data_IF_476501875754
#
_entry.id   IF_476501875754
#
_cell.length_a   1.000
_cell.length_b   1.000
_cell.length_c   1.000
_cell.angle_alpha   90.00
_cell.angle_beta   90.00
_cell.angle_gamma   90.00
#
_symmetry.space_group_name_H-M   'P 1'
#
loop_
_entity.id
_entity.type
_entity.pdbx_description
1 polymer ?
#
# COMPACT_ATOMS: atom_id res chain seq x y z
N UNK A 1 -27.47 37.46 -19.23
CA UNK A 1 -27.14 37.29 -17.77
C UNK A 1 -28.03 37.68 -16.54
N UNK A 2 -29.22 37.83 -17.15
CA UNK A 2 -30.39 37.66 -15.88
C UNK A 2 -31.06 36.50 -15.51
N UNK A 3 -30.22 35.11 -16.24
CA UNK A 3 -31.46 34.07 -15.98
C UNK A 3 -30.88 32.87 -15.00
N UNK A 4 -29.97 33.54 -14.43
CA UNK A 4 -29.40 32.41 -13.29
C UNK A 4 -30.40 32.38 -11.75
N UNK A 5 -30.94 31.24 -11.94
CA UNK A 5 -32.48 31.25 -10.75
C UNK A 5 -31.31 30.47 -9.72
N UNK A 6 -31.46 31.48 -8.54
CA UNK A 6 -31.31 32.12 -7.54
C UNK A 6 -31.42 30.34 -6.51
N UNK A 7 -32.44 29.88 -6.60
CA UNK A 7 -32.15 28.46 -6.00
C UNK A 7 -31.02 27.44 -6.28
N UNK A 8 -30.65 27.79 -7.12
CA UNK A 8 -29.75 26.65 -7.90
C UNK A 8 -28.47 27.13 -7.29
N UNK A 9 -28.32 27.60 -6.40
CA UNK A 9 -27.11 28.46 -5.66
C UNK A 9 -26.91 27.48 -3.85
N UNK A 10 -27.66 27.55 -3.34
CA UNK A 10 -28.03 27.27 -1.81
C UNK A 10 -27.32 25.76 -1.76
N UNK A 11 -27.51 25.22 -2.46
CA UNK A 11 -26.93 23.57 -2.28
C UNK A 11 -25.88 23.22 -2.71
N UNK A 12 -24.98 24.17 -3.20
CA UNK A 12 -23.71 24.19 -3.86
C UNK A 12 -22.95 23.59 -2.56
N UNK A 13 -22.39 24.57 -1.67
CA UNK A 13 -21.98 24.06 -0.34
C UNK A 13 -22.19 22.60 0.27
N UNK A 14 -23.33 22.20 0.25
CA UNK A 14 -23.28 20.83 0.22
C UNK A 14 -22.59 19.81 -0.07
N UNK A 15 -23.22 19.85 -1.65
CA UNK A 15 -22.43 18.96 -2.89
C UNK A 15 -20.64 19.51 -2.64
N UNK A 16 -20.12 20.51 -2.15
CA UNK A 16 -19.08 20.67 -1.93
C UNK A 16 -18.66 19.98 -0.73
N UNK A 17 -19.60 19.77 0.32
CA UNK A 17 -18.91 19.05 1.47
C UNK A 17 -18.83 17.35 1.24
N UNK A 18 -20.20 16.82 0.10
CA UNK A 18 -19.98 15.62 -0.10
C UNK A 18 -19.01 15.32 -0.82
N UNK A 19 -18.42 16.11 -1.92
CA UNK A 19 -16.95 15.67 -2.51
C UNK A 19 -15.89 15.63 -1.67
N UNK A 20 -16.02 16.84 -0.50
CA UNK A 20 -14.63 17.05 0.56
C UNK A 20 -14.82 15.24 1.52
N UNK A 21 -16.51 14.80 1.98
CA UNK A 21 -16.04 13.48 2.75
C UNK A 21 -16.04 12.39 1.67
N UNK A 22 -16.15 12.27 0.54
CA UNK A 22 -15.91 11.17 -0.66
C UNK A 22 -14.36 10.86 -0.66
N UNK A 23 -14.12 12.41 -0.73
CA UNK A 23 -11.85 12.36 -1.03
C UNK A 23 -11.43 11.94 0.32
N UNK A 24 -12.10 12.40 1.50
CA UNK A 24 -11.70 11.93 2.66
C UNK A 24 -11.23 10.20 2.65
N UNK A 25 -12.46 9.83 2.39
CA UNK A 25 -12.92 8.46 2.66
C UNK A 25 -11.62 7.71 1.94
N UNK A 26 -11.80 8.31 0.48
CA UNK A 26 -10.89 7.39 -0.47
C UNK A 26 -9.18 7.66 -0.28
N UNK A 27 -9.08 8.61 0.58
CA UNK A 27 -7.18 8.74 1.18
C UNK A 27 -7.51 7.91 2.46
N UNK A 28 -8.67 7.62 3.13
CA UNK A 28 -8.34 6.68 4.06
C UNK A 28 -8.09 5.56 3.90
N UNK A 29 -8.71 5.19 3.00
CA UNK A 29 -9.23 3.16 2.21
C UNK A 29 -7.51 3.23 1.87
N UNK A 30 -7.25 4.20 1.00
CA UNK A 30 -5.73 3.98 0.55
C UNK A 30 -4.43 3.98 1.64
N UNK A 31 -4.86 4.49 2.90
CA UNK A 31 -3.70 4.91 3.69
C UNK A 31 -2.94 6.19 3.33
N UNK A 32 -3.61 6.83 2.81
CA UNK A 32 -3.00 8.32 2.67
C UNK A 32 -3.15 9.47 3.66
N UNK A 33 -2.19 9.73 4.27
CA UNK A 33 -2.24 11.02 5.39
C UNK A 33 -2.81 12.39 4.65
N UNK A 34 -3.61 12.51 4.62
CA UNK A 34 -3.51 14.19 3.86
C UNK A 34 -3.63 15.36 5.24
N UNK A 35 -2.59 16.06 4.82
CA UNK A 35 -2.70 17.21 5.99
C UNK A 35 -4.13 18.23 5.82
N UNK A 36 -4.70 18.27 5.03
CA UNK A 36 -6.25 19.11 4.72
C UNK A 36 -6.95 18.69 3.82
N UNK A 37 -8.12 18.75 3.65
CA UNK A 37 -9.16 18.08 2.41
C UNK A 37 -10.36 19.10 2.81
N UNK A 38 -10.43 20.15 1.95
CA UNK A 38 -11.31 20.99 1.84
C UNK A 38 -12.33 21.11 0.46
N UNK A 39 -13.68 21.46 0.54
CA UNK A 39 -14.36 21.05 -0.41
C UNK A 39 -15.16 22.87 -0.10
N UNK A 40 -15.03 23.44 -1.66
CA UNK A 40 -15.71 25.13 -1.63
C UNK A 40 -16.64 24.80 -2.45
N UNK A 41 -17.57 25.78 -2.48
CA UNK A 41 -18.81 26.21 -3.55
C UNK A 41 -18.06 27.83 -3.74
N UNK A 42 -18.18 28.28 -5.22
CA UNK A 42 -17.95 29.74 -5.47
C UNK A 42 -18.68 30.84 -4.66
N UNK A 43 -18.97 32.14 -3.98
CA UNK A 43 -20.19 32.84 -4.15
C UNK A 43 -20.64 33.20 -5.67
N UNK A 44 -22.34 32.94 -5.74
CA UNK A 44 -22.42 33.82 -7.00
C UNK A 44 -22.27 35.48 -7.27
N UNK A 45 -21.61 36.09 -6.48
CA UNK A 45 -20.88 37.30 -6.04
C UNK A 45 -19.44 37.13 -7.28
N UNK A 46 -18.90 36.05 -6.97
CA UNK A 46 -17.68 35.61 -7.51
C UNK A 46 -17.57 35.08 -8.48
N UNK A 47 -18.87 34.56 -9.04
CA UNK A 47 -19.17 33.75 -10.53
C UNK A 47 -19.31 35.02 -11.05
N UNK A 48 -20.10 35.77 -10.93
CA UNK A 48 -20.73 36.87 -11.67
C UNK A 48 -19.17 37.44 -12.23
N UNK A 49 -18.66 38.19 -11.43
CA UNK A 49 -17.83 38.54 -11.53
C UNK A 49 -16.04 38.48 -12.13
N UNK A 50 -16.10 36.81 -12.10
CA UNK A 50 -15.84 35.90 -12.94
C UNK A 50 -16.30 36.12 -14.48
N UNK A 51 -17.04 35.55 -14.52
CA UNK A 51 -17.99 35.65 -15.83
C UNK A 51 -17.17 37.09 -16.76
N UNK A 52 -17.82 38.21 -16.32
CA UNK A 52 -17.02 39.30 -16.51
C UNK A 52 -16.10 39.63 -16.81
N UNK A 53 -15.23 39.52 -16.13
CA UNK A 53 -13.38 39.85 -16.57
C UNK A 53 -13.26 38.67 -17.62
N UNK A 54 -13.59 37.73 -18.09
CA UNK A 54 -13.93 37.00 -18.92
C UNK A 54 -14.77 36.88 -19.73
N UNK A 55 -15.59 38.15 -20.01
CA UNK A 55 -16.60 38.48 -21.12
C UNK A 55 -16.09 37.93 -22.39
N UNK A 56 -17.01 37.17 -23.26
CA UNK A 56 -16.99 36.66 -24.59
C UNK A 56 -16.03 35.53 -24.92
N UNK A 57 -15.55 34.52 -23.31
CA UNK A 57 -14.87 33.35 -23.28
C UNK A 57 -15.89 32.06 -23.40
N UNK A 58 -17.07 32.44 -22.67
CA UNK A 58 -17.97 31.41 -22.16
C UNK A 58 -19.31 31.31 -22.90
N UNK A 59 -19.87 30.37 -23.68
CA UNK A 59 -21.17 30.42 -24.55
C UNK A 59 -21.91 30.31 -23.16
N UNK A 60 -21.67 28.76 -22.49
CA UNK A 60 -22.76 28.38 -21.45
C UNK A 60 -22.28 28.62 -20.08
N UNK A 61 -21.71 29.64 -19.05
CA UNK A 61 -21.25 29.66 -18.12
C UNK A 61 -21.32 28.55 -16.71
N UNK A 62 -22.32 28.30 -17.08
CA UNK A 62 -22.57 27.12 -15.81
C UNK A 62 -21.85 25.66 -16.23
N UNK A 63 -22.02 25.33 -17.73
CA UNK A 63 -21.16 24.22 -18.39
C UNK A 63 -19.61 24.32 -18.50
N UNK A 64 -19.01 25.26 -18.24
CA UNK A 64 -17.79 25.90 -18.88
C UNK A 64 -16.95 26.55 -17.58
N UNK A 65 -17.84 26.93 -16.49
CA UNK A 65 -16.78 27.29 -15.21
C UNK A 65 -17.09 26.20 -14.68
N UNK A 66 -15.78 25.65 -14.60
CA UNK A 66 -15.44 24.47 -13.67
C UNK A 66 -14.68 24.23 -12.16
N UNK A 67 -14.85 25.90 -11.74
CA UNK A 67 -14.44 25.89 -10.44
C UNK A 67 -15.56 26.41 -9.71
N UNK A 68 -16.78 26.10 -10.06
CA UNK A 68 -18.13 26.08 -9.68
C UNK A 68 -18.14 25.43 -8.17
N UNK A 69 -17.96 24.53 -7.88
CA UNK A 69 -17.16 24.05 -7.14
C UNK A 69 -15.72 23.17 -6.94
N UNK A 70 -15.34 23.41 -6.34
CA UNK A 70 -13.88 23.26 -6.21
C UNK A 70 -13.53 22.26 -4.85
N UNK A 71 -12.76 21.50 -5.21
CA UNK A 71 -12.01 20.49 -3.85
C UNK A 71 -10.47 20.51 -4.06
N UNK A 72 -10.19 20.57 -3.10
CA UNK A 72 -8.63 20.64 -2.76
C UNK A 72 -7.99 19.57 -1.85
N UNK A 73 -7.13 19.04 -1.78
CA UNK A 73 -6.26 17.93 -1.40
C UNK A 73 -4.59 18.50 -0.85
N UNK A 74 -4.41 18.77 -0.05
CA UNK A 74 -3.09 19.46 0.39
C UNK A 74 -2.55 17.81 1.19
N UNK A 75 -1.52 17.73 0.47
CA UNK A 75 -0.56 16.07 1.30
C UNK A 75 0.78 16.94 1.83
N UNK A 76 0.96 16.13 2.85
CA UNK A 76 2.77 16.05 3.27
C UNK A 76 3.78 16.26 2.25
N UNK A 77 4.22 15.52 1.46
CA UNK A 77 4.91 14.88 0.78
C UNK A 77 4.38 14.80 -0.42
N UNK A 78 5.85 14.55 -1.60
CA UNK A 78 5.13 14.43 -3.21
C UNK A 78 4.74 13.52 -3.93
N UNK A 79 5.24 12.19 -2.57
CA UNK A 79 5.10 11.06 -2.85
C UNK A 79 3.71 10.78 -2.89
N UNK A 80 3.25 11.25 -1.61
CA UNK A 80 1.53 11.06 -1.54
C UNK A 80 0.27 11.82 -2.46
N UNK A 81 0.83 12.97 -2.87
CA UNK A 81 0.95 13.86 -3.82
C UNK A 81 -0.34 12.81 -4.98
N UNK A 82 1.24 12.78 -5.65
CA UNK A 82 1.28 11.66 -6.48
C UNK A 82 -0.11 10.27 -6.72
N UNK A 83 0.72 9.60 -5.71
CA UNK A 83 -0.58 8.77 -4.98
C UNK A 83 -2.03 9.04 -5.18
N UNK A 84 -2.25 10.39 -4.48
CA UNK A 84 -3.71 11.01 -4.80
C UNK A 84 -3.94 11.18 -6.40
N UNK A 85 -3.12 11.55 -7.16
CA UNK A 85 -3.41 11.84 -8.00
C UNK A 85 -3.35 10.87 -9.19
N UNK A 86 -3.19 9.52 -9.14
CA UNK A 86 -3.71 7.91 -8.91
C UNK A 86 -4.93 7.56 -8.78
N UNK A 87 -5.54 8.07 -7.59
CA UNK A 87 -6.84 7.49 -7.24
C UNK A 87 -7.73 8.31 -7.72
N UNK A 88 -6.97 9.79 -8.29
CA UNK A 88 -8.48 10.63 -8.57
C UNK A 88 -8.82 10.08 -10.11
N UNK A 89 -7.44 9.76 -10.44
CA UNK A 89 -7.95 9.45 -12.32
C UNK A 89 -8.49 7.79 -12.46
N UNK A 90 -8.31 6.81 -11.27
CA UNK A 90 -9.04 5.82 -11.04
C UNK A 90 -10.44 6.28 -10.93
N UNK A 91 -10.70 7.25 -10.04
CA UNK A 91 -12.21 7.08 -9.61
C UNK A 91 -13.14 8.00 -10.20
N UNK A 92 -12.47 8.78 -11.09
CA UNK A 92 -13.60 9.48 -11.52
C UNK A 92 -13.11 10.07 -13.03
N UNK A 93 -13.96 9.93 -14.04
CA UNK A 93 -13.89 10.82 -15.25
C UNK A 93 -13.26 12.07 -15.29
N UNK A 94 -12.48 12.41 -15.99
CA UNK A 94 -11.75 13.90 -15.89
C UNK A 94 -11.32 14.04 -17.24
N UNK A 95 -12.09 15.33 -17.35
CA UNK A 95 -12.22 15.92 -18.89
C UNK A 95 -10.78 16.72 -18.75
N UNK A 96 -10.05 17.44 -17.37
CA UNK A 96 -8.61 17.78 -17.85
C UNK A 96 -7.64 16.97 -16.86
N UNK A 97 -6.45 17.04 -16.76
CA UNK A 97 -5.63 16.20 -15.59
C UNK A 97 -4.13 16.93 -16.40
N UNK A 98 -3.76 17.87 -15.60
CA UNK A 98 -2.31 18.65 -15.79
C UNK A 98 -2.27 19.15 -14.68
N UNK A 99 -0.62 19.84 -14.61
CA UNK A 99 -0.22 20.46 -13.61
C UNK A 99 0.55 21.74 -14.23
N UNK A 100 -0.75 23.03 -14.61
CA UNK A 100 -0.21 24.07 -14.88
C UNK A 100 1.37 24.73 -14.87
N UNK A 101 1.72 24.60 -13.82
CA UNK A 101 3.45 25.04 -13.52
C UNK A 101 4.42 24.43 -13.96
N UNK A 102 3.63 23.28 -14.61
CA UNK A 102 4.74 22.37 -15.24
C UNK A 102 4.88 22.80 -16.74
N UNK A 103 3.62 23.05 -17.47
CA UNK A 103 3.40 23.68 -18.57
C UNK A 103 4.05 25.17 -19.09
N UNK A 104 4.18 26.29 -17.98
CA UNK A 104 5.26 27.04 -18.24
C UNK A 104 6.24 27.25 -17.86
N UNK A 105 6.57 28.59 -18.71
CA UNK A 105 8.50 28.43 -18.60
C UNK A 105 8.88 29.08 -17.38
N UNK A 106 10.10 29.41 -17.19
CA UNK A 106 11.39 29.59 -16.63
C UNK A 106 10.16 30.57 -15.24
N UNK A 107 9.37 31.64 -15.66
CA UNK A 107 9.01 32.90 -14.90
C UNK A 107 7.73 31.98 -14.08
N UNK A 108 7.29 31.01 -13.90
CA UNK A 108 6.28 30.15 -13.41
C UNK A 108 6.54 28.58 -12.70
N UNK A 109 7.73 28.26 -12.45
CA UNK A 109 8.64 27.14 -12.28
C UNK A 109 8.32 26.92 -10.96
N UNK A 110 7.60 27.96 -9.94
CA UNK A 110 7.13 27.81 -8.65
C UNK A 110 6.09 26.97 -8.38
N UNK A 111 4.99 27.57 -9.13
CA UNK A 111 3.35 26.84 -8.84
C UNK A 111 3.74 25.00 -8.84
N UNK A 112 3.10 24.75 -8.13
CA UNK A 112 3.19 23.06 -8.49
C UNK A 112 1.55 22.39 -7.95
N UNK A 113 0.79 22.79 -8.21
CA UNK A 113 -0.47 22.15 -8.46
C UNK A 113 -0.99 21.36 -9.41
N UNK A 114 -1.74 20.02 -8.77
CA UNK A 114 -2.38 19.37 -10.06
C UNK A 114 -3.66 19.48 -10.00
N UNK A 115 -4.56 19.59 -11.08
CA UNK A 115 -5.29 20.03 -11.38
C UNK A 115 -6.16 19.07 -12.53
N UNK A 116 -7.38 18.79 -11.65
CA UNK A 116 -8.26 17.86 -11.96
C UNK A 116 -9.59 18.54 -12.31
N UNK A 117 -10.26 18.40 -13.35
CA UNK A 117 -12.27 18.55 -13.96
C UNK A 117 -12.10 17.36 -13.94
N UNK A 118 -12.73 16.84 -12.64
CA UNK A 118 -14.01 15.95 -12.47
C UNK A 118 -15.55 16.06 -13.28
N UNK A 119 -15.55 14.67 -14.23
CA UNK A 119 -17.27 15.12 -14.74
C UNK A 119 -18.11 14.00 -14.37
N UNK A 120 -17.70 13.50 -13.71
CA UNK A 120 -18.38 12.10 -13.35
C UNK A 120 -17.54 11.02 -12.44
N UNK A 121 -18.17 10.00 -11.48
CA UNK A 121 -17.57 8.63 -10.83
C UNK A 121 -17.13 7.79 -11.91
N UNK A 122 -16.57 7.11 -12.20
CA UNK A 122 -15.65 6.45 -13.46
C UNK A 122 -16.54 5.26 -13.34
N UNK A 123 -17.29 4.71 -14.47
CA UNK A 123 -17.86 3.50 -14.35
C UNK A 123 -17.27 2.08 -14.34
N UNK A 124 -16.24 2.27 -14.80
CA UNK A 124 -15.13 1.32 -14.90
C UNK A 124 -14.85 0.46 -13.37
N UNK A 125 -14.78 1.67 -12.23
CA UNK A 125 -14.17 1.70 -10.97
C UNK A 125 -15.10 2.47 -10.13
N UNK A 126 -16.27 1.99 -9.84
CA UNK A 126 -17.55 3.04 -8.81
C UNK A 126 -17.06 2.41 -7.99
N UNK A 127 -16.88 3.68 -6.90
CA UNK A 127 -16.46 3.92 -5.26
C UNK A 127 -18.26 2.95 -4.72
N UNK A 128 -19.21 3.13 -5.11
CA UNK A 128 -20.79 3.42 -4.93
C UNK A 128 -20.43 4.31 -3.64
N UNK A 129 -20.11 5.17 -3.63
CA UNK A 129 -20.59 6.31 -2.57
C UNK A 129 -20.87 7.23 -3.31
N UNK A 130 -20.85 7.97 -4.52
CA UNK A 130 -21.84 8.81 -5.29
C UNK A 130 -23.53 8.24 -5.27
N UNK A 131 -24.14 8.42 -4.18
CA UNK A 131 -25.76 8.20 -3.65
C UNK A 131 -26.45 8.76 -5.07
N UNK A 132 -27.63 7.56 -5.66
CA UNK A 132 -28.67 8.05 -6.26
C UNK A 132 -29.52 8.97 -5.64
N UNK A 133 -29.77 10.26 -6.76
CA UNK A 133 -30.52 11.13 -6.00
C UNK A 133 -29.62 12.41 -5.16
N UNK A 134 -28.54 12.11 -4.92
CA UNK A 134 -27.21 12.69 -4.09
C UNK A 134 -27.02 13.67 -4.59
N UNK A 135 -26.17 14.82 -3.91
CA UNK A 135 -26.49 16.22 -3.66
C UNK A 135 -24.87 16.03 -4.95
N UNK A 136 -23.74 15.90 -5.43
CA UNK A 136 -23.00 15.41 -5.72
C UNK A 136 -23.44 14.81 -7.16
N UNK A 137 -23.93 13.75 -7.38
CA UNK A 137 -24.69 13.59 -8.63
C UNK A 137 -25.34 14.34 -9.37
N UNK A 138 -26.51 14.91 -8.75
CA UNK A 138 -26.95 16.14 -9.02
C UNK A 138 -26.14 17.50 -10.06
N UNK A 139 -25.08 17.38 -8.98
CA UNK A 139 -23.87 18.48 -9.59
C UNK A 139 -23.39 17.91 -10.68
N UNK A 140 -23.01 16.67 -10.91
CA UNK A 140 -22.53 16.33 -12.10
C UNK A 140 -23.60 16.40 -13.48
N UNK A 141 -24.30 16.42 -13.25
CA UNK A 141 -25.85 15.88 -14.39
C UNK A 141 -26.12 17.78 -14.61
N UNK A 142 -25.56 18.62 -13.98
CA UNK A 142 -26.55 20.05 -13.87
C UNK A 142 -24.84 21.31 -14.23
N UNK A 143 -23.81 20.53 -13.74
CA UNK A 143 -22.52 21.28 -14.12
C UNK A 143 -22.03 20.80 -15.00
N UNK A 144 -20.57 21.23 -16.03
CA UNK A 144 -19.50 20.79 -16.52
C UNK A 144 -18.43 20.01 -16.33
N UNK A 145 -18.54 20.22 -14.78
CA UNK A 145 -17.40 19.53 -14.04
C UNK A 145 -16.90 20.40 -12.47
N UNK A 146 -16.05 18.94 -11.33
CA UNK A 146 -15.77 19.96 -10.71
C UNK A 146 -14.43 20.04 -10.28
N UNK A 147 -13.43 21.12 -10.04
CA UNK A 147 -12.30 21.38 -10.09
C UNK A 147 -11.46 20.62 -8.68
N UNK A 148 -10.82 19.54 -8.70
CA UNK A 148 -9.35 18.92 -7.67
C UNK A 148 -8.39 19.03 -8.14
N UNK A 149 -8.32 20.21 -6.78
CA UNK A 149 -6.65 20.42 -6.87
C UNK A 149 -6.04 19.84 -5.78
N UNK A 150 -4.59 19.42 -6.77
CA UNK A 150 -3.21 17.87 -5.03
C UNK A 150 -2.33 19.09 -5.34
N UNK A 151 -1.71 19.16 -4.15
CA UNK A 151 -0.95 19.95 -4.01
C UNK A 151 0.01 19.41 -2.18
N UNK A 152 1.55 20.06 -2.47
CA UNK A 152 2.34 19.49 -0.93
C UNK A 152 1.75 20.67 -0.17
N UNK A 153 1.84 20.53 1.06
CA UNK A 153 1.74 21.46 1.96
C UNK A 153 2.57 23.20 1.57
N UNK A 154 4.36 22.42 1.12
CA UNK A 154 4.99 23.72 0.82
C UNK A 154 4.75 24.34 -0.28
N UNK A 155 4.56 23.27 -1.43
CA UNK A 155 3.54 23.98 -2.72
C UNK A 155 2.03 24.66 -1.66
N UNK A 156 1.51 24.60 -1.60
CA UNK A 156 0.25 25.08 -0.91
C UNK A 156 0.94 26.67 -0.12
N UNK A 157 1.73 26.45 0.56
CA UNK A 157 2.56 28.01 1.62
C UNK A 157 2.69 28.83 0.57
N UNK A 158 3.36 28.35 -0.74
CA UNK A 158 4.00 29.29 -1.35
C UNK A 158 3.04 29.72 -2.61
N UNK A 159 1.84 29.01 -2.75
CA UNK A 159 0.72 29.55 -3.45
C UNK A 159 0.02 30.60 -3.04
N UNK A 160 -0.30 30.68 -1.79
CA UNK A 160 -1.21 31.30 -0.93
C UNK A 160 -0.43 32.33 -0.45
N UNK A 161 1.08 32.73 -0.26
CA UNK A 161 2.01 33.98 -0.59
C UNK A 161 1.50 34.84 -1.70
N UNK A 162 2.07 33.67 -2.54
CA UNK A 162 2.28 34.27 -4.28
C UNK A 162 0.73 34.91 -4.88
N UNK A 163 -0.35 34.45 -4.36
CA UNK A 163 -1.40 34.67 -4.72
C UNK A 163 -1.83 36.36 -3.86
N UNK A 164 -1.52 36.49 -2.72
CA UNK A 164 -2.11 37.07 -1.73
C UNK A 164 -1.31 38.29 -2.44
N UNK A 165 0.25 38.18 -2.60
CA UNK A 165 0.93 39.88 -2.84
C UNK A 165 0.40 40.19 -4.38
N UNK A 166 0.72 39.05 -5.51
CA UNK A 166 0.34 39.63 -7.33
C UNK A 166 -1.21 39.43 -7.44
N UNK A 167 -2.25 38.92 -6.87
CA UNK A 167 -3.40 39.02 -7.44
C UNK A 167 -4.26 39.99 -6.59
N UNK A 168 -4.10 39.98 -5.16
CA UNK A 168 -4.78 40.76 -4.17
C UNK A 168 -4.07 42.05 -3.71
N UNK A 169 -2.92 42.09 -4.53
CA UNK A 169 -2.38 43.41 -4.21
C UNK A 169 -2.17 44.29 -4.92
N UNK A 170 -3.09 45.93 -4.65
CA UNK A 170 -2.93 47.07 -5.75
C UNK A 170 -1.41 47.19 -5.71
N UNK A 171 -0.67 47.00 -4.52
CA UNK A 171 0.54 47.54 -4.01
C UNK A 171 1.89 46.78 -5.56
N UNK A 172 1.54 45.49 -5.62
CA UNK A 172 2.59 44.69 -6.93
C UNK A 172 2.52 45.38 -8.25
N UNK A 173 1.25 45.89 -9.00
CA UNK A 173 0.87 46.97 -9.81
C UNK A 173 1.18 48.82 -10.01
N UNK A 174 1.94 48.83 -8.05
CA UNK A 174 1.87 50.75 -8.13
C UNK A 174 3.49 50.34 -7.94
N UNK A 175 4.21 49.09 -7.87
CA UNK A 175 5.61 49.44 -7.38
C UNK A 175 6.14 49.48 -9.33
N UNK A 176 7.54 50.11 -9.29
CA UNK A 176 7.73 49.94 -10.92
C UNK A 176 9.08 48.68 -10.98
N UNK A 177 9.17 48.33 -11.96
CA UNK A 177 9.52 47.78 -12.99
C UNK A 177 10.45 47.23 -12.99
N UNK A 178 11.64 47.53 -12.00
CA UNK A 178 13.08 46.91 -11.18
C UNK A 178 12.66 46.32 -10.16
N UNK A 179 11.80 46.84 -9.29
CA UNK A 179 11.03 46.18 -8.08
C UNK A 179 10.48 44.71 -8.26
N UNK A 180 9.49 45.02 -9.55
CA UNK A 180 8.98 44.39 -10.15
C UNK A 180 9.45 42.84 -10.16
N UNK A 181 10.58 43.02 -10.79
CA UNK A 181 11.30 41.63 -11.37
C UNK A 181 12.44 41.62 -10.39
N UNK A 182 12.83 42.15 -9.50
CA UNK A 182 13.32 41.64 -8.21
C UNK A 182 12.69 40.68 -7.14
N UNK A 183 11.24 41.38 -7.06
CA UNK A 183 10.14 40.28 -6.65
C UNK A 183 10.03 39.08 -7.12
N UNK A 184 9.86 39.25 -8.55
CA UNK A 184 9.84 37.76 -9.59
C UNK A 184 11.04 37.19 -9.31
N UNK A 185 12.17 37.61 -8.87
CA UNK A 185 13.47 36.53 -8.51
C UNK A 185 13.24 35.94 -6.74
N UNK A 186 12.70 36.88 -6.46
CA UNK A 186 12.18 36.18 -4.97
C UNK A 186 11.33 35.51 -4.80
N UNK A 187 10.20 35.35 -5.41
CA UNK A 187 9.53 34.11 -5.71
C UNK A 187 10.03 32.54 -6.41
N UNK A 188 11.33 33.09 -7.11
CA UNK A 188 11.49 31.88 -7.98
C UNK A 188 12.35 31.56 -7.09
N UNK A 189 13.47 32.22 -6.14
CA UNK A 189 14.09 31.85 -5.10
C UNK A 189 13.29 30.55 -3.56
N UNK A 190 12.16 31.24 -3.35
CA UNK A 190 10.94 30.71 -2.30
C UNK A 190 10.47 29.72 -3.24
N UNK A 191 10.73 29.70 -4.74
CA UNK A 191 10.16 27.85 -5.10
C UNK A 191 11.40 27.20 -5.12
N UNK A 192 12.23 27.09 -5.39
CA UNK A 192 13.32 26.57 -5.05
C UNK A 192 13.62 25.93 -3.69
N UNK A 193 13.49 26.55 -2.92
CA UNK A 193 13.75 26.19 -1.47
C UNK A 193 12.22 25.92 -1.15
N UNK A 194 11.16 25.87 -1.25
CA UNK A 194 10.10 24.71 -1.29
C UNK A 194 10.71 23.15 -2.43
N UNK A 195 10.88 23.06 -3.20
CA UNK A 195 11.80 22.17 -3.59
C UNK A 195 12.29 21.33 -3.01
N UNK A 196 13.50 22.18 -2.74
CA UNK A 196 14.23 21.15 -1.67
C UNK A 196 13.43 21.00 -0.64
N UNK A 197 12.37 21.60 -0.05
CA UNK A 197 12.05 21.62 1.48
C UNK A 197 11.38 19.91 1.23
N UNK A 198 10.01 19.81 -0.09
CA UNK A 198 9.52 18.72 -0.55
C UNK A 198 10.59 17.00 -1.11
N UNK A 199 11.84 17.66 -1.02
CA UNK A 199 12.61 16.60 -1.22
C UNK A 199 13.11 16.20 0.17
N UNK A 200 13.32 17.41 1.11
CA UNK A 200 13.54 16.67 2.28
C UNK A 200 12.51 15.31 2.81
N UNK A 201 11.40 15.76 3.40
CA UNK A 201 9.94 15.02 3.45
C UNK A 201 10.16 14.03 2.91
N UNK A 202 10.30 13.78 1.37
CA UNK A 202 10.37 12.61 0.76
C UNK A 202 11.06 11.86 1.14
N UNK A 203 12.99 12.32 1.60
CA UNK A 203 13.80 11.63 2.52
C UNK A 203 13.57 10.91 3.81
N UNK A 204 12.90 11.66 4.64
CA UNK A 204 11.95 11.50 6.33
C UNK A 204 11.10 10.14 5.36
N UNK A 205 10.00 10.80 5.16
CA UNK A 205 9.57 9.36 4.58
C UNK A 205 10.17 7.88 4.39
N UNK A 206 10.80 8.29 3.60
CA UNK A 206 11.79 6.64 3.36
C UNK A 206 12.98 6.30 4.12
N UNK A 207 13.22 6.99 5.04
CA UNK A 207 13.86 6.25 6.66
C UNK A 207 12.82 5.85 7.22
N UNK A 208 11.71 6.53 7.62
CA UNK A 208 10.24 5.90 8.61
C UNK A 208 10.15 4.57 7.64
N UNK A 209 10.23 4.46 6.48
CA UNK A 209 9.83 3.49 5.98
C UNK A 209 11.13 2.20 5.78
N UNK A 210 11.94 2.61 5.96
CA UNK A 210 13.05 2.23 6.14
C UNK A 210 14.35 1.97 6.88
N UNK A 211 13.82 2.26 8.80
CA UNK A 211 14.25 2.35 9.77
C UNK A 211 16.22 1.47 9.25
N UNK A 212 16.80 2.14 9.25
CA UNK A 212 18.36 1.45 9.30
C UNK A 212 18.18 0.42 10.73
N UNK A 213 18.58 -0.80 10.16
CA UNK A 213 18.53 -1.75 11.38
C UNK A 213 19.47 -1.21 11.83
N UNK A 214 19.80 -0.87 13.63
CA UNK A 214 20.34 -0.29 13.87
C UNK A 214 19.48 -0.35 15.51
N UNK A 215 19.34 -1.57 15.55
CA UNK A 215 19.30 -2.54 16.57
C UNK A 215 20.20 -3.00 16.99
N UNK A 216 21.04 -2.41 18.08
CA UNK A 216 22.18 -2.98 18.63
C UNK A 216 22.67 -4.31 18.60
N UNK A 217 23.12 -5.48 17.73
CA UNK A 217 23.35 -5.96 17.56
C UNK A 217 25.00 -5.99 17.62
N UNK A 218 25.18 -5.95 19.32
CA UNK A 218 27.21 -5.88 18.94
C UNK A 218 27.36 -6.95 18.33
N UNK A 219 28.43 -7.11 17.86
CA UNK A 219 29.57 -8.10 17.21
C UNK A 219 29.77 -8.77 17.70
N UNK A 220 29.00 -9.39 18.64
CA UNK A 220 29.89 -10.28 19.55
C UNK A 220 30.42 -11.48 18.18
N UNK A 221 31.94 -10.65 17.78
CA UNK A 221 32.83 -11.22 17.35
C UNK A 221 33.47 -12.81 17.92
N UNK A 222 33.07 -14.23 17.02
CA UNK A 222 34.11 -15.58 16.87
C UNK A 222 33.59 -16.24 15.65
N UNK A 223 34.09 -16.04 14.63
CA UNK A 223 33.58 -17.02 13.14
C UNK A 223 34.07 -18.84 13.97
N UNK A 224 33.03 -19.18 14.82
CA UNK A 224 32.93 -20.48 16.22
C UNK A 224 31.36 -20.69 15.85
N UNK A 225 31.29 -21.81 15.42
CA UNK A 225 30.01 -22.16 15.65
C UNK A 225 29.75 -23.38 16.27
N UNK A 226 29.20 -22.70 17.56
CA UNK A 226 28.57 -23.13 18.85
C UNK A 226 27.18 -23.70 18.69
N UNK A 227 26.48 -24.83 19.24
CA UNK A 227 26.07 -25.69 19.79
C UNK A 227 24.63 -25.45 20.73
N UNK A 228 23.33 -25.63 20.11
CA UNK A 228 22.16 -25.52 21.72
C UNK A 228 21.07 -26.62 21.50
N UNK A 229 21.28 -27.48 22.35
CA UNK A 229 20.17 -28.56 22.19
C UNK A 229 18.67 -28.56 22.88
N UNK A 230 18.09 -27.46 22.77
CA UNK A 230 16.67 -27.09 24.00
C UNK A 230 15.58 -26.51 22.57
N UNK A 231 15.70 -27.23 21.48
CA UNK A 231 14.13 -26.72 21.31
C UNK A 231 13.88 -28.64 20.73
N UNK A 232 12.90 -29.08 21.48
CA UNK A 232 11.80 -29.88 21.14
C UNK A 232 10.84 -29.48 20.96
N UNK A 233 10.47 -29.54 19.49
CA UNK A 233 9.27 -29.37 19.23
C UNK A 233 8.09 -30.97 18.67
N UNK A 234 6.80 -30.96 19.21
CA UNK A 234 5.91 -31.89 19.06
C UNK A 234 5.01 -31.30 18.37
N UNK A 235 5.11 -31.46 16.88
CA UNK A 235 3.81 -31.06 15.81
C UNK A 235 3.17 -32.23 15.80
N UNK A 236 2.14 -32.20 16.45
CA UNK A 236 0.46 -33.55 16.02
C UNK A 236 0.14 -32.97 14.87
N UNK A 237 0.33 -33.83 14.07
CA UNK A 237 -0.88 -33.45 12.56
C UNK A 237 -2.17 -33.51 13.40
N UNK A 238 -2.57 -32.20 13.70
CA UNK A 238 -4.18 -32.28 13.79
C UNK A 238 -5.01 -32.13 12.01
N UNK A 239 -5.84 -33.51 12.22
CA UNK A 239 -6.36 -33.18 11.07
C UNK A 239 -7.66 -32.43 11.24
N UNK A 240 -7.00 -31.13 10.53
CA UNK A 240 -7.94 -29.76 10.35
C UNK A 240 -9.21 -30.21 9.24
N UNK A 241 -10.15 -29.78 10.38
CA UNK A 241 -11.57 -29.97 9.04
C UNK A 241 -11.32 -29.05 8.15
N UNK A 242 -11.45 -29.29 6.73
CA UNK A 242 -10.97 -28.48 5.91
C UNK A 242 -12.60 -27.49 5.26
N UNK A 243 -12.64 -26.57 5.83
CA UNK A 243 -13.33 -25.62 5.88
C UNK A 243 -12.86 -24.42 4.58
N UNK A 244 -14.14 -24.76 3.33
CA UNK A 244 -13.48 -24.16 2.08
C UNK A 244 -13.91 -22.29 2.22
N UNK A 245 -12.66 -21.49 1.31
CA UNK A 245 -13.27 -20.50 1.51
C UNK A 245 -13.96 -19.90 0.51
N UNK A 246 -15.24 -19.49 1.23
CA UNK A 246 -16.38 -18.82 0.17
C UNK A 246 -16.79 -17.45 1.00
N UNK A 247 -17.60 -16.98 0.36
CA UNK A 247 -18.04 -15.11 0.93
C UNK A 247 -18.51 -15.03 2.65
N UNK A 248 -19.69 -16.79 2.87
CA UNK A 248 -20.09 -16.25 4.11
C UNK A 248 -18.98 -16.92 4.96
N UNK A 249 -18.27 -18.22 4.97
CA UNK A 249 -17.17 -18.55 5.91
C UNK A 249 -16.35 -17.66 6.33
N UNK A 250 -15.75 -16.52 4.90
CA UNK A 250 -14.94 -15.67 4.95
C UNK A 250 -15.39 -14.48 5.95
N UNK A 251 -16.78 -14.39 5.62
CA UNK A 251 -17.36 -12.82 6.33
C UNK A 251 -17.99 -13.12 8.28
N UNK A 252 -17.58 -14.47 8.28
CA UNK A 252 -17.81 -15.16 9.73
C UNK A 252 -16.53 -14.92 10.39
N UNK A 253 -15.31 -15.47 9.72
CA UNK A 253 -13.87 -15.12 10.18
C UNK A 253 -14.01 -13.86 10.65
N UNK A 254 -14.11 -12.83 10.12
CA UNK A 254 -13.96 -11.11 9.93
C UNK A 254 -15.22 -10.51 10.97
N UNK A 255 -16.07 -10.88 11.21
CA UNK A 255 -17.08 -10.78 11.60
C UNK A 255 -16.53 -10.74 13.99
N UNK A 256 -15.81 -12.39 13.82
CA UNK A 256 -15.73 -12.78 14.75
C UNK A 256 -14.08 -12.00 14.87
N UNK A 257 -13.32 -11.46 13.87
CA UNK A 257 -11.68 -10.88 14.54
C UNK A 257 -11.79 -9.41 14.29
N UNK A 258 -12.57 -9.08 13.50
CA UNK A 258 -12.62 -7.56 13.17
C UNK A 258 -13.87 -6.57 13.68
N UNK A 259 -15.09 -6.97 14.68
CA UNK A 259 -16.34 -6.81 15.40
C UNK A 259 -16.26 -5.22 15.44
N UNK A 260 -15.88 -4.23 15.27
CA UNK A 260 -15.43 -2.86 15.38
C UNK A 260 -15.65 -2.38 14.38
N UNK A 261 -15.11 -3.08 13.25
CA UNK A 261 -14.80 -2.20 11.80
C UNK A 261 -16.11 -2.20 11.10
N UNK A 262 -15.87 -1.88 9.59
CA UNK A 262 -17.25 -1.57 9.13
C UNK A 262 -17.30 -2.80 7.78
N UNK A 263 -18.49 -3.06 8.07
CA UNK A 263 -18.63 -4.54 7.02
C UNK A 263 -18.65 -4.15 5.43
N UNK A 264 -17.93 -5.35 4.96
CA UNK A 264 -17.69 -5.17 3.87
C UNK A 264 -18.70 -5.03 2.96
N UNK A 265 -18.68 -4.70 1.71
CA UNK A 265 -20.16 -4.49 0.50
C UNK A 265 -19.67 -5.96 -0.08
N UNK A 266 -20.79 -6.54 -0.79
CA UNK A 266 -20.42 -7.67 -1.73
C UNK A 266 -19.56 -8.01 -2.94
N UNK A 267 -19.12 -6.57 -3.26
CA UNK A 267 -17.89 -6.70 -4.25
C UNK A 267 -16.73 -7.07 -3.17
N UNK A 268 -16.90 -5.99 -2.04
CA UNK A 268 -15.66 -6.02 -1.10
C UNK A 268 -15.48 -7.65 -0.35
N UNK A 269 -16.14 -8.20 -0.12
CA UNK A 269 -16.09 -9.50 0.74
C UNK A 269 -16.03 -10.42 -1.01
N UNK A 270 -16.09 -10.44 -1.94
CA UNK A 270 -15.44 -11.21 -2.78
C UNK A 270 -14.02 -10.62 -3.32
N UNK A 271 -13.57 -9.64 -3.25
CA UNK A 271 -12.81 -9.24 -3.36
C UNK A 271 -11.57 -9.60 -2.24
N UNK A 272 -12.03 -9.77 -1.08
CA UNK A 272 -11.52 -10.49 0.45
C UNK A 272 -11.29 -12.01 0.02
N UNK A 273 -11.84 -12.31 -0.57
CA UNK A 273 -11.93 -14.74 -1.42
C UNK A 273 -10.93 -14.43 -2.21
N UNK A 274 -10.73 -13.30 -2.85
CA UNK A 274 -10.08 -13.36 -4.09
C UNK A 274 -8.30 -13.09 -3.59
N UNK A 275 -8.44 -11.93 -2.61
CA UNK A 275 -6.97 -11.75 -1.71
C UNK A 275 -6.25 -13.15 -1.32
N UNK A 276 -6.90 -13.91 -0.23
CA UNK A 276 -7.33 -15.01 0.44
C UNK A 276 -6.19 -16.04 -0.61
N UNK A 277 -7.19 -16.54 -1.70
CA UNK A 277 -7.05 -17.58 -2.62
C UNK A 277 -5.29 -17.14 -3.34
N UNK A 278 -5.56 -15.64 -3.68
CA UNK A 278 -4.38 -15.49 -4.37
C UNK A 278 -2.48 -15.75 -3.62
N UNK A 279 -3.21 -15.38 -1.64
CA UNK A 279 -2.37 -15.63 -1.34
C UNK A 279 -1.56 -16.86 -1.06
N UNK A 280 -2.71 -17.46 -1.59
CA UNK A 280 -2.02 -19.66 -1.11
C UNK A 280 -3.27 -20.11 -0.41
N UNK A 281 -4.05 -19.20 0.47
CA UNK A 281 -4.21 -19.90 1.45
C UNK A 281 -6.00 -20.88 0.92
N UNK A 282 -5.86 -22.27 1.44
CA UNK A 282 -6.55 -22.99 0.53
C UNK A 282 -7.89 -23.74 1.94
N UNK A 283 -8.56 -23.30 3.37
CA UNK A 283 -8.53 -23.41 4.16
C UNK A 283 -9.01 -21.86 5.02
N UNK A 284 -10.27 -21.73 5.58
CA UNK A 284 -10.27 -21.09 7.16
C UNK A 284 -9.26 -21.25 8.09
N UNK A 285 -9.04 -21.99 8.30
CA UNK A 285 -8.56 -22.90 9.71
C UNK A 285 -7.09 -22.63 9.14
N UNK A 286 -6.45 -23.12 7.69
CA UNK A 286 -4.87 -21.99 7.62
C UNK A 286 -4.86 -20.59 7.79
N UNK A 287 -5.78 -20.06 7.30
CA UNK A 287 -5.93 -18.03 7.38
C UNK A 287 -5.92 -18.03 8.49
N UNK A 288 -6.88 -18.29 9.74
CA UNK A 288 -6.58 -18.13 10.91
C UNK A 288 -5.87 -18.43 11.96
N UNK A 289 -5.10 -19.57 11.55
CA UNK A 289 -3.61 -19.78 12.45
C UNK A 289 -2.88 -18.62 11.65
N UNK A 290 -2.87 -18.54 10.39
CA UNK A 290 -1.33 -17.19 9.81
C UNK A 290 -2.07 -15.83 10.23
N UNK A 291 -3.30 -15.51 10.50
CA UNK A 291 -3.26 -14.03 11.26
C UNK A 291 -3.15 -14.37 12.75
N UNK A 292 -3.73 -15.28 13.37
CA UNK A 292 -3.08 -15.53 14.89
C UNK A 292 -1.48 -14.74 15.38
N UNK A 293 -1.00 -15.00 14.08
CA UNK A 293 0.37 -14.48 14.24
C UNK A 293 0.76 -13.12 14.62
N UNK A 294 -0.21 -12.02 14.07
CA UNK A 294 0.14 -10.96 14.02
C UNK A 294 -1.19 -10.54 15.55
N UNK A 295 -0.55 -9.61 16.35
CA UNK A 295 -1.70 -9.02 17.19
C UNK A 295 -2.41 -7.63 16.62
N UNK A 296 -3.48 -7.70 16.24
CA UNK A 296 -4.54 -6.83 15.60
C UNK A 296 -4.33 -5.50 15.62
N UNK A 297 -3.97 -5.12 17.39
CA UNK A 297 -3.85 -3.75 17.98
C UNK A 297 -2.46 -2.90 17.31
N UNK A 298 -1.88 -3.75 17.38
CA UNK A 298 -0.40 -3.40 17.03
C UNK A 298 0.04 -3.01 15.36
N UNK A 299 -1.07 -3.71 14.70
CA UNK A 299 -1.07 -3.82 13.09
C UNK A 299 -1.87 -2.32 12.86
N UNK A 300 -3.33 -1.96 13.74
CA UNK A 300 -4.03 -0.92 13.45
C UNK A 300 -3.43 0.27 14.13
N UNK A 301 -2.13 0.22 14.97
CA UNK A 301 -1.88 1.55 16.18
C UNK A 301 -0.89 1.85 14.54
N UNK A 302 -0.04 1.02 13.55
CA UNK A 302 0.96 1.38 13.02
C UNK A 302 0.46 2.29 11.74
N UNK A 303 -0.87 1.46 11.41
CA UNK A 303 -1.38 2.20 10.29
C UNK A 303 -1.97 3.11 10.44
N UNK A 304 -2.11 4.00 11.50
CA UNK A 304 -2.69 5.09 12.00
C UNK A 304 -4.07 5.66 11.27
N UNK A 305 -5.10 4.37 11.10
CA UNK A 305 -6.32 4.86 10.42
C UNK A 305 -6.91 5.98 11.27
N UNK A 306 -7.28 6.69 11.44
CA UNK A 306 -7.99 8.42 11.81
C UNK A 306 -9.86 8.11 11.68
N UNK A 307 -10.00 7.19 11.13
CA UNK A 307 -11.42 7.02 10.96
C UNK A 307 -11.80 4.78 11.04
N UNK A 308 -12.86 4.31 11.41
CA UNK A 308 -12.93 2.82 10.94
C UNK A 308 -12.95 2.43 9.57
N UNK A 309 -12.69 1.57 9.57
CA UNK A 309 -11.78 1.12 8.26
C UNK A 309 -12.67 -0.28 7.62
N UNK A 310 -12.85 -0.66 6.59
CA UNK A 310 -13.53 -2.07 6.49
C UNK A 310 -12.97 -3.33 6.89
N UNK A 311 -13.52 -4.42 7.37
CA UNK A 311 -12.92 -5.70 7.64
C UNK A 311 -12.01 -6.50 6.62
N UNK A 312 -13.13 -5.94 5.33
CA UNK A 312 -11.48 -6.69 4.37
C UNK A 312 -10.36 -5.93 4.45
N UNK A 313 -10.21 -4.56 4.81
CA UNK A 313 -8.78 -3.72 4.64
C UNK A 313 -8.31 -4.54 6.04
N UNK A 314 -8.74 -4.34 6.86
CA UNK A 314 -8.37 -5.04 8.59
C UNK A 314 -7.30 -6.56 7.79
N UNK A 315 -8.11 -7.80 7.14
CA UNK A 315 -7.69 -8.58 6.80
C UNK A 315 -6.67 -8.77 5.93
N UNK A 316 -6.63 -7.59 4.61
CA UNK A 316 -5.13 -7.27 3.93
C UNK A 316 -4.01 -6.72 4.39
N UNK A 317 -4.25 -5.72 5.42
CA UNK A 317 -3.00 -5.56 6.57
C UNK A 317 -2.34 -6.61 7.14
N UNK A 318 -3.46 -7.65 8.31
CA UNK A 318 -2.86 -8.62 8.61
C UNK A 318 -1.77 -9.18 7.68
N UNK A 319 -2.50 -9.84 6.87
CA UNK A 319 -1.77 -10.62 5.54
C UNK A 319 -0.73 -9.84 5.08
N UNK A 320 -0.56 -8.88 4.86
CA UNK A 320 0.92 -7.71 4.35
C UNK A 320 1.44 -7.96 5.33
N UNK A 321 1.47 -7.77 7.15
CA UNK A 321 2.03 -8.08 8.18
C UNK A 321 2.54 -9.33 8.03
N UNK A 322 1.13 -10.54 8.00
CA UNK A 322 2.44 -11.86 7.87
C UNK A 322 2.84 -12.11 6.72
N UNK A 323 2.54 -11.88 5.69
CA UNK A 323 3.55 -12.59 4.63
C UNK A 323 4.51 -11.77 3.45
N UNK A 324 4.39 -9.89 3.78
CA UNK A 324 5.46 -9.37 3.63
C UNK A 324 5.21 -8.91 1.82
N UNK A 325 6.66 -9.14 1.32
CA UNK A 325 6.76 -8.76 0.03
C UNK A 325 5.93 -9.92 -0.77
N UNK A 326 5.46 -11.31 -0.17
CA UNK A 326 5.21 -12.19 -1.60
C UNK A 326 3.85 -11.85 -1.14
N UNK A 327 3.21 -11.41 -0.57
CA UNK A 327 1.72 -10.91 -0.42
C UNK A 327 1.96 -9.86 -1.23
N UNK A 328 2.74 -9.15 -1.63
CA UNK A 328 2.90 -8.14 -2.73
C UNK A 328 2.73 -8.76 -4.13
N UNK A 329 3.62 -9.69 -4.00
CA UNK A 329 3.93 -10.02 -5.43
C UNK A 329 2.78 -11.02 -5.64
N UNK A 330 1.65 -12.03 -5.09
CA UNK A 330 0.78 -12.22 -5.35
C UNK A 330 -0.54 -12.00 -5.29
N UNK A 331 -0.54 -10.76 -4.87
CA UNK A 331 -1.36 -9.88 -4.78
C UNK A 331 -2.11 -8.51 -5.40
N UNK A 332 -0.61 -8.32 -6.22
CA UNK A 332 -0.53 -6.85 -7.06
C UNK A 332 -1.42 -6.54 -8.13
N UNK A 333 -2.04 -7.61 -8.70
CA UNK A 333 -2.80 -7.52 -9.82
C UNK A 333 -3.75 -7.80 -9.41
N UNK A 334 -4.14 -7.92 -8.16
CA UNK A 334 -5.63 -8.19 -7.63
C UNK A 334 -6.37 -7.09 -7.57
N UNK A 335 -7.90 -7.27 -8.00
CA UNK A 335 -9.09 -6.10 -8.06
C UNK A 335 -8.99 -5.55 -9.56
N UNK A 336 -9.16 -3.98 -9.27
CA UNK A 336 -8.89 -3.18 -10.47
C UNK A 336 -8.03 -1.83 -10.33
N UNK A 337 -7.09 -1.94 -9.70
CA UNK A 337 -6.23 -0.83 -9.41
C UNK A 337 -4.84 -0.94 -9.64
N UNK A 338 -4.10 -0.76 -10.86
CA UNK A 338 -2.74 -0.89 -11.52
C UNK A 338 -1.94 -0.44 -10.22
N UNK A 339 -2.03 0.07 -9.46
CA UNK A 339 -1.28 1.14 -8.50
C UNK A 339 -1.26 -0.10 -7.35
N UNK A 340 -2.33 -0.95 -7.13
CA UNK A 340 -2.29 -1.85 -5.74
C UNK A 340 -0.98 -2.21 -5.54
N UNK A 341 -0.10 -2.66 -5.96
CA UNK A 341 1.39 -3.15 -5.62
C UNK A 341 1.87 -2.00 -4.56
N UNK A 342 2.06 -0.50 -5.39
CA UNK A 342 2.85 0.63 -5.15
C UNK A 342 2.08 1.40 -3.42
N UNK A 343 0.82 0.86 -3.59
CA UNK A 343 0.04 0.38 -2.08
C UNK A 343 0.28 -0.40 -0.98
N UNK A 344 0.55 -1.32 -2.04
CA UNK A 344 0.97 -2.35 -0.49
C UNK A 344 2.24 -1.79 -0.38
N UNK A 345 3.11 -1.87 -1.02
CA UNK A 345 4.64 -1.34 -0.64
C UNK A 345 4.61 -0.27 0.18
N UNK A 346 3.83 0.81 0.26
CA UNK A 346 3.54 1.98 1.45
C UNK A 346 3.20 1.35 2.36
N UNK A 347 2.40 0.46 2.50
CA UNK A 347 1.77 0.22 3.83
C UNK A 347 2.62 -0.83 4.41
N UNK A 348 3.16 -1.78 4.03
CA UNK A 348 4.16 -2.39 4.21
C UNK A 348 5.65 -1.61 4.70
N UNK A 349 6.04 -0.99 4.35
CA UNK A 349 6.88 -0.12 4.65
C UNK A 349 6.32 1.03 6.34
N UNK A 350 5.31 0.72 6.51
CA UNK A 350 4.11 0.59 8.18
C UNK A 350 4.75 -0.53 9.11
N UNK A 351 4.64 -1.44 8.49
CA UNK A 351 4.70 -2.68 9.15
C UNK A 351 5.83 -3.07 9.45
N UNK A 352 6.24 -3.41 8.07
CA UNK A 352 7.64 -4.00 8.45
C UNK A 352 9.02 -3.58 9.60
N UNK A 353 9.43 -4.60 10.02
CA UNK A 353 10.33 -4.63 11.30
C UNK A 353 9.69 -3.73 12.49
N UNK A 354 8.40 -3.67 12.68
CA UNK A 354 8.03 -2.73 13.55
C UNK A 354 6.64 -3.45 13.85
N UNK A 355 6.57 -4.74 14.10
CA UNK A 355 5.31 -5.39 14.41
C UNK A 355 6.37 -7.19 15.38
N UNK A 356 5.45 -7.41 16.37
CA UNK A 356 6.39 -8.62 17.12
C UNK A 356 5.22 -9.34 16.49
N UNK A 357 6.11 -10.26 15.68
CA UNK A 357 4.93 -11.69 15.38
C UNK A 357 5.12 -12.26 16.30
N UNK A 358 4.13 -13.03 16.92
CA UNK A 358 4.07 -13.76 17.78
C UNK A 358 4.53 -15.46 17.04
N UNK A 359 5.45 -15.99 17.64
CA UNK A 359 6.17 -16.94 17.07
C UNK A 359 7.00 -16.69 16.05
N UNK A 360 8.06 -15.91 17.20
CA UNK A 360 9.07 -14.99 16.31
C UNK A 360 9.93 -16.14 15.38
N UNK A 361 9.88 -17.59 15.99
CA UNK A 361 10.66 -18.92 14.84
C UNK A 361 9.96 -19.76 14.05
N UNK A 362 8.16 -18.58 13.30
CA UNK A 362 7.59 -19.09 11.92
C UNK A 362 8.41 -18.95 10.78
N UNK A 363 8.20 -19.71 10.02
CA UNK A 363 8.65 -19.59 8.50
C UNK A 363 7.16 -19.91 7.54
N UNK A 364 7.30 -19.48 6.23
CA UNK A 364 6.48 -19.74 5.53
C UNK A 364 6.84 -20.45 4.20
N UNK A 365 6.54 -21.21 3.91
CA UNK A 365 7.14 -21.77 2.16
C UNK A 365 5.98 -21.61 1.54
N UNK A 366 6.33 -20.71 0.17
CA UNK A 366 5.31 -20.09 -0.72
C UNK A 366 5.50 -19.91 -1.85
N UNK A 367 4.88 -19.86 -2.96
CA UNK A 367 5.34 -19.73 -4.16
C UNK A 367 4.64 -20.79 -5.04
N UNK A 368 4.12 -21.20 -6.28
CA UNK A 368 3.29 -21.68 -7.13
C UNK A 368 3.84 -23.70 -6.92
N UNK A 369 4.87 -23.80 -6.77
CA UNK A 369 5.31 -24.93 -7.04
C UNK A 369 5.68 -25.56 -5.37
N UNK A 370 4.53 -24.68 -4.26
CA UNK A 370 5.19 -24.95 -2.95
C UNK A 370 3.54 -26.05 -2.53
N UNK A 371 3.47 -27.40 -2.45
CA UNK A 371 2.77 -28.33 -1.85
C UNK A 371 1.80 -27.93 -0.64
N UNK A 372 0.17 -28.07 -1.87
CA UNK A 372 -0.79 -27.50 -0.43
C UNK A 372 -0.92 -27.55 0.83
N UNK A 373 -0.16 -28.54 1.06
CA UNK A 373 -0.13 -29.48 2.61
C UNK A 373 0.63 -28.42 3.41
N UNK A 374 1.89 -27.64 2.85
CA UNK A 374 2.66 -26.98 3.41
C UNK A 374 2.32 -25.07 3.36
N UNK A 375 1.86 -24.99 2.14
CA UNK A 375 1.49 -23.95 1.55
C UNK A 375 1.08 -22.88 2.90
N UNK A 376 1.83 -21.61 3.21
CA UNK A 376 1.19 -20.38 3.86
C UNK A 376 0.99 -21.11 4.93
N UNK A 377 1.65 -22.57 6.00
CA UNK A 377 1.18 -22.61 7.08
C UNK A 377 2.74 -22.45 7.53
N UNK A 378 2.81 -21.62 8.85
CA UNK A 378 3.30 -21.17 9.55
C UNK A 378 4.24 -22.35 10.48
N UNK A 379 5.73 -22.22 9.88
CA UNK A 379 6.24 -23.84 10.56
C UNK A 379 7.67 -23.21 11.46
N UNK A 380 8.20 -24.05 11.95
CA UNK A 380 9.59 -23.93 12.78
C UNK A 380 10.57 -23.91 11.59
N UNK A 381 12.03 -23.21 11.59
CA UNK A 381 12.73 -23.27 11.02
C UNK A 381 12.71 -24.09 10.07
N UNK A 382 13.48 -25.24 11.22
CA UNK A 382 13.48 -26.77 10.57
C UNK A 382 13.07 -27.43 10.18
N UNK A 383 11.61 -27.40 10.18
CA UNK A 383 10.67 -27.95 9.46
C UNK A 383 10.24 -27.62 8.29
N UNK A 384 10.45 -25.52 8.13
CA UNK A 384 10.72 -25.35 6.76
C UNK A 384 11.57 -25.84 5.93
N UNK A 385 13.00 -26.02 6.67
CA UNK A 385 14.44 -26.36 5.67
C UNK A 385 13.73 -28.01 5.22
N UNK A 386 13.51 -28.82 6.03
CA UNK A 386 13.27 -30.24 5.26
C UNK A 386 12.27 -30.37 4.61
N UNK A 387 10.88 -29.46 4.79
CA UNK A 387 10.03 -29.53 3.62
C UNK A 387 10.52 -28.85 2.55
N UNK A 388 11.26 -27.89 2.52
CA UNK A 388 11.84 -27.04 1.35
C UNK A 388 12.70 -28.31 0.29
N UNK A 389 13.66 -28.98 1.43
CA UNK A 389 14.27 -30.06 0.35
C UNK A 389 13.83 -31.11 -0.14
N UNK A 390 12.67 -31.37 0.65
CA UNK A 390 12.01 -32.61 -0.16
C UNK A 390 11.17 -31.77 -1.02
N UNK A 391 10.48 -30.67 -1.20
CA UNK A 391 10.11 -30.08 -2.34
C UNK A 391 10.84 -30.22 -3.19
N UNK A 392 12.11 -29.53 -3.71
CA UNK A 392 13.46 -29.68 -4.86
C UNK A 392 13.52 -31.20 -5.17
N UNK A 393 13.82 -31.73 -4.04
CA UNK A 393 13.88 -33.44 -4.56
C UNK A 393 13.18 -34.74 -5.12
N UNK A 394 11.62 -33.71 -4.76
CA UNK A 394 10.38 -34.28 -5.62
C UNK A 394 10.87 -33.81 -7.02
N UNK A 395 10.91 -32.40 -7.06
CA UNK A 395 10.41 -31.51 -8.35
C UNK A 395 11.88 -31.83 -9.31
N UNK A 396 12.97 -31.91 -8.89
CA UNK A 396 13.99 -31.62 -9.45
C UNK A 396 15.11 -32.75 -9.52
N UNK A 397 14.69 -33.62 -8.66
CA UNK A 397 15.38 -35.21 -8.36
C UNK A 397 16.73 -34.98 -7.53
N UNK A 398 17.04 -35.65 -6.62
CA UNK A 398 18.10 -35.93 -5.32
C UNK A 398 19.66 -35.20 -6.06
N UNK A 399 19.66 -35.13 -7.70
CA UNK A 399 21.19 -34.68 -8.02
C UNK A 399 21.01 -32.78 -7.55
N UNK A 400 20.05 -32.26 -7.51
CA UNK A 400 19.63 -30.84 -7.66
C UNK A 400 19.86 -30.16 -6.51
N UNK A 401 19.26 -31.31 -5.06
CA UNK A 401 20.00 -30.86 -3.71
C UNK A 401 21.15 -31.57 -3.46
N UNK A 402 22.15 -32.33 -4.67
CA UNK A 402 23.32 -32.97 -4.32
C UNK A 402 24.28 -31.59 -3.70
N UNK A 403 24.79 -30.56 -4.74
CA UNK A 403 25.55 -29.49 -4.29
C UNK A 403 25.14 -28.95 -2.92
N UNK A 404 24.00 -29.44 -1.92
CA UNK A 404 23.40 -29.05 -0.44
C UNK A 404 24.19 -31.00 -0.08
N UNK A 405 24.12 -31.97 -0.34
CA UNK A 405 24.22 -33.01 -0.31
C UNK A 405 25.40 -33.28 0.08
N UNK A 406 26.17 -33.37 1.70
CA UNK A 406 27.43 -33.01 1.98
C UNK A 406 27.22 -32.43 3.34
N UNK A 407 26.37 -31.70 3.55
CA UNK A 407 26.73 -30.75 4.51
C UNK A 407 24.83 -30.95 5.35
N UNK A 408 23.94 -30.64 4.95
CA UNK A 408 22.93 -30.56 5.71
C UNK A 408 21.93 -31.73 5.35
N UNK A 409 21.86 -32.55 3.65
CA UNK A 409 21.09 -33.99 3.05
C UNK A 409 22.26 -35.08 3.16
N UNK A 410 21.53 -36.23 3.17
CA UNK A 410 22.46 -37.43 3.27
C UNK A 410 21.00 -38.37 2.33
N UNK A 411 22.38 -39.38 2.03
CA UNK A 411 21.57 -40.14 1.36
C UNK A 411 21.91 -41.78 1.59
N UNK A 412 22.66 -41.93 2.62
CA UNK A 412 23.28 -43.14 3.26
C UNK A 412 23.81 -42.61 4.91
N UNK A 413 23.64 -43.06 5.71
CA UNK A 413 24.09 -43.17 6.83
C UNK A 413 25.76 -43.29 7.52
N UNK A 414 26.32 -43.50 6.21
CA UNK A 414 27.73 -43.88 6.63
C UNK A 414 28.49 -42.68 6.44
N UNK A 415 29.27 -42.86 7.58
CA UNK A 415 30.06 -41.29 7.95
C UNK A 415 29.14 -40.35 8.31
N UNK A 416 28.56 -40.72 8.94
CA UNK A 416 28.18 -39.19 10.13
C UNK A 416 29.35 -38.71 10.94
N UNK A 417 29.00 -37.23 11.08
CA UNK A 417 29.60 -36.52 12.16
C UNK A 417 28.38 -37.37 13.62
N UNK A 418 29.32 -37.31 14.95
CA UNK A 418 28.85 -37.77 15.87
C UNK A 418 27.50 -36.75 16.49
N UNK A 419 27.54 -35.43 15.87
CA UNK A 419 26.65 -34.33 16.00
C UNK A 419 25.53 -34.48 15.24
N UNK A 420 25.32 -34.77 14.04
CA UNK A 420 24.55 -35.02 13.30
C UNK A 420 23.15 -35.87 13.57
N UNK A 421 21.91 -34.72 13.72
CA UNK A 421 20.76 -35.81 14.05
C UNK A 421 19.64 -35.85 12.63
N UNK A 422 19.75 -36.66 12.38
CA UNK A 422 18.68 -36.83 11.00
C UNK A 422 17.19 -37.14 11.07
N UNK A 423 16.40 -36.35 10.79
CA UNK A 423 15.22 -36.51 9.99
C UNK A 423 15.38 -37.62 8.86
N UNK A 424 14.03 -39.00 8.98
CA UNK A 424 14.55 -39.26 7.97
C UNK A 424 12.91 -39.02 6.97
N UNK A 425 13.16 -39.25 5.91
CA UNK A 425 12.03 -38.47 4.92
C UNK A 425 11.95 -39.73 3.87
N UNK A 426 10.62 -40.11 3.02
CA UNK A 426 10.80 -41.10 2.20
C UNK A 426 9.63 -40.55 0.83
N UNK A 427 10.97 -40.22 -0.32
CA UNK A 427 10.20 -39.39 -1.48
C UNK A 427 8.98 -39.98 -1.61
N UNK A 428 8.21 -39.72 -2.97
CA UNK A 428 7.39 -40.41 -4.09
C UNK A 428 8.16 -41.26 -4.42
N UNK A 429 9.09 -41.55 -5.21
CA UNK A 429 10.03 -41.87 -5.88
C UNK A 429 10.56 -43.48 -4.75
N UNK A 430 10.21 -43.55 -3.67
CA UNK A 430 10.71 -44.36 -2.87
C UNK A 430 11.94 -44.83 -2.01
N UNK A 431 13.02 -43.16 -2.44
CA UNK A 431 14.45 -42.69 -2.31
C UNK A 431 13.87 -42.46 -0.61
N UNK A 432 15.18 -42.69 -0.22
CA UNK A 432 14.68 -42.26 1.26
C UNK A 432 16.34 -41.81 1.74
N UNK A 433 16.12 -40.36 2.42
CA UNK A 433 16.84 -39.29 2.18
C UNK A 433 17.01 -38.65 4.13
N UNK A 434 17.70 -38.44 4.61
CA UNK A 434 17.95 -38.06 6.08
C UNK A 434 18.88 -36.87 5.68
N UNK A 435 18.18 -35.54 6.66
CA UNK A 435 18.01 -33.94 6.75
C UNK A 435 18.99 -33.97 8.23
N UNK A 436 19.83 -33.12 7.99
CA UNK A 436 20.04 -32.43 9.42
C UNK A 436 19.17 -31.69 10.28
N UNK A 437 18.74 -31.54 11.35
CA UNK A 437 18.14 -30.95 12.02
C UNK A 437 18.82 -29.50 13.42
N UNK A 438 19.59 -30.19 13.27
CA UNK A 438 20.64 -29.33 14.34
C UNK A 438 21.31 -28.38 13.88
N UNK A 439 20.78 -27.50 13.10
CA UNK A 439 21.69 -25.91 12.57
C UNK A 439 20.82 -24.98 13.46
N UNK A 440 21.32 -24.14 13.62
CA UNK A 440 21.24 -23.37 14.08
C UNK A 440 20.16 -22.02 12.85
N UNK A 441 19.46 -21.20 13.36
CA UNK A 441 18.62 -20.40 13.03
C UNK A 441 19.41 -19.57 11.56
N UNK A 442 20.63 -19.21 11.99
CA UNK A 442 20.91 -18.65 10.50
C UNK A 442 21.58 -19.51 9.48
N UNK A 443 22.04 -20.75 10.03
CA UNK A 443 22.54 -21.75 9.59
C UNK A 443 21.07 -22.73 8.43
N UNK A 444 20.46 -22.58 9.06
CA UNK A 444 19.04 -22.95 8.27
C UNK A 444 19.14 -21.97 6.96
N UNK A 445 18.28 -20.45 7.56
CA UNK A 445 18.09 -19.51 6.60
C UNK A 445 19.09 -19.50 5.27
N UNK A 446 20.60 -19.58 5.82
CA UNK A 446 21.87 -19.95 4.52
C UNK A 446 20.83 -21.05 3.84
N UNK A 447 20.94 -22.11 3.81
CA UNK A 447 20.38 -23.86 3.56
C UNK A 447 19.42 -23.26 2.77
N UNK A 448 18.18 -22.86 3.08
CA UNK A 448 16.96 -22.35 2.36
C UNK A 448 17.08 -21.41 1.34
N UNK A 449 18.28 -20.57 1.23
CA UNK A 449 18.70 -19.39 0.25
C UNK A 449 19.07 -20.64 -0.79
N UNK A 450 20.05 -21.01 -0.22
CA UNK A 450 20.81 -21.90 -1.53
C UNK A 450 19.53 -22.92 -2.42
N UNK A 451 18.78 -23.48 -1.43
CA UNK A 451 18.08 -24.28 -2.18
C UNK A 451 16.90 -23.75 -3.39
N UNK A 452 16.71 -22.73 -2.51
CA UNK A 452 15.71 -22.04 -3.57
C UNK A 452 16.59 -20.94 -4.90
N UNK A 453 17.39 -20.54 -4.97
CA UNK A 453 18.59 -20.42 -5.98
C UNK A 453 18.57 -21.11 -6.93
N UNK A 454 19.18 -22.41 -6.21
CA UNK A 454 19.59 -23.71 -6.88
C UNK A 454 18.55 -24.44 -7.60
N UNK A 455 16.80 -24.13 -7.28
CA UNK A 455 16.10 -24.99 -7.51
C UNK A 455 14.89 -24.81 -8.94
N UNK A 456 15.27 -23.15 -9.43
CA UNK A 456 14.42 -22.83 -10.52
C UNK A 456 13.13 -22.97 -10.32
N UNK A 457 12.61 -23.26 -9.36
CA UNK A 457 11.08 -23.63 -8.86
C UNK A 457 10.79 -22.21 -8.45
N UNK A 458 9.06 -21.38 -8.35
CA UNK A 458 8.62 -20.99 -8.32
C UNK A 458 8.13 -20.92 -6.63
N UNK A 459 9.38 -21.10 -5.52
CA UNK A 459 8.98 -21.55 -4.22
C UNK A 459 10.23 -20.40 -3.61
N UNK A 460 9.28 -19.82 -2.26
CA UNK A 460 10.28 -19.14 -1.35
C UNK A 460 10.01 -19.22 -0.09
N UNK A 461 11.06 -18.82 1.21
CA UNK A 461 10.30 -18.86 2.46
C UNK A 461 10.37 -17.46 2.78
N UNK A 462 9.64 -16.95 3.79
CA UNK A 462 8.82 -15.94 4.27
C UNK A 462 9.17 -16.54 5.53
N UNK A 463 10.57 -15.56 6.75
CA UNK A 463 11.49 -15.30 7.89
C UNK A 463 10.48 -14.16 8.08
N UNK A 464 10.06 -13.89 9.18
CA UNK A 464 9.99 -12.59 10.27
C UNK A 464 9.19 -11.10 9.30
N UNK A 465 8.52 -12.07 8.20
CA UNK A 465 7.64 -11.26 7.39
C UNK A 465 8.54 -10.77 6.46
N UNK A 466 9.70 -11.14 5.86
CA UNK A 466 10.59 -10.78 5.05
C UNK A 466 11.09 -12.22 4.38
N UNK A 467 10.88 -12.45 2.66
CA UNK A 467 11.91 -13.34 2.07
C UNK A 467 13.21 -13.67 2.51
N UNK A 468 13.67 -14.65 2.95
CA UNK A 468 14.74 -15.06 3.26
C UNK A 468 15.80 -15.16 1.73
N UNK A 469 15.16 -14.97 0.64
CA UNK A 469 16.15 -14.59 -0.60
C UNK A 469 16.44 -13.36 -0.36
N UNK A 470 15.56 -12.39 -0.21
CA UNK A 470 15.66 -10.43 -0.09
C UNK A 470 16.69 -10.24 0.61
N UNK A 471 17.06 -10.96 1.94
CA UNK A 471 17.94 -10.24 2.92
C UNK A 471 19.39 -9.88 2.49
N UNK A 472 20.11 -10.16 1.43
CA UNK A 472 21.09 -9.46 0.69
C UNK A 472 21.43 -7.71 0.93
N UNK A 473 21.75 -7.44 2.02
CA UNK A 473 22.50 -5.78 1.93
C UNK A 473 22.82 -6.22 3.21
#
# INVERSE_FOLDING_TARGET
MNDVNYANWDWLPLAANEIRDYLNRLLVESSINAHDVSGRAKSISSFQKKCQAKAGKYNNPIKEVTDIVAARVITYSKTDRDRVCELIRNKFDCSEDRNPGKEKGEEDQGYDCWHFIVTSESKDNPSGWVISGGLLEKYFDNFGGLEIQVRTVAAHAWAEFEHARRYKGNLYNSVDEKDQETINTLFSAAADARRSLDSVFVAIDRLLANPSLQKGVEPSGSDDIDYDPEEIEHDSEAHDSITVIDENTLQDLLDSRYPDDSKPSEAGIQFGCELVKKAGFSSIEKLSRSLSLVEDDQVRTLMEYPTTVTQVRRLDDDLLAVLGSYYIGSTSDAGSYSSRGIQLDSRYDRLRNKIDIVGNNSYFIVGDDCPDIVKGVGISAARAMRELVVIVAEEKGLEAVRDIVGKVVRVSLDDMPETFKPDERVLSTGEVIFIATNYNRSGLEAVMRKLIEISDLDIDVIGKGCSISENVN
#
